data_IF_591586442825
#
_entry.id   IF_591586442825
#
_cell.length_a   1.000
_cell.length_b   1.000
_cell.length_c   1.000
_cell.angle_alpha   90.00
_cell.angle_beta   90.00
_cell.angle_gamma   90.00
#
_symmetry.space_group_name_H-M   'P 1'
#
loop_
_entity.id
_entity.type
_entity.pdbx_description
1 polymer ?
#
# COMPACT_ATOMS: atom_id res chain seq x y z
N UNK A 1 18.78 -23.11 28.46
CA UNK A 1 18.02 -22.91 27.00
C UNK A 1 17.26 -21.36 26.50
N UNK A 2 18.03 -20.70 25.92
CA UNK A 2 17.56 -19.55 25.50
C UNK A 2 17.53 -19.63 23.78
N UNK A 3 16.48 -19.77 23.56
CA UNK A 3 16.22 -19.46 22.03
C UNK A 3 16.31 -18.58 21.34
N UNK A 4 17.50 -17.32 21.22
CA UNK A 4 17.09 -15.88 20.75
C UNK A 4 16.90 -16.42 19.35
N UNK A 5 15.18 -15.97 18.93
CA UNK A 5 15.07 -16.02 17.73
C UNK A 5 15.71 -14.52 16.95
N UNK A 6 16.68 -14.74 16.74
CA UNK A 6 17.52 -14.16 15.63
C UNK A 6 16.55 -13.44 14.34
N UNK A 7 16.56 -11.83 14.55
CA UNK A 7 15.76 -11.34 13.79
C UNK A 7 16.44 -11.54 12.08
N UNK A 8 15.69 -12.03 11.35
CA UNK A 8 16.53 -12.55 9.87
C UNK A 8 16.56 -11.00 10.02
N UNK A 9 18.00 -11.01 8.77
CA UNK A 9 18.97 -9.69 8.42
C UNK A 9 17.59 -8.60 7.43
N UNK A 10 17.56 -7.64 7.59
CA UNK A 10 16.93 -7.00 6.45
C UNK A 10 17.50 -7.38 5.64
N UNK A 11 16.15 -7.73 4.36
CA UNK A 11 16.08 -8.17 2.99
C UNK A 11 16.34 -6.55 2.32
N UNK A 12 17.17 -5.90 2.74
CA UNK A 12 17.07 -4.48 2.53
C UNK A 12 17.93 -4.77 0.74
N UNK A 13 17.30 -5.35 0.02
CA UNK A 13 17.39 -5.21 -1.47
C UNK A 13 16.01 -5.59 -2.09
N UNK A 14 14.81 -4.98 -1.59
CA UNK A 14 13.80 -4.65 -1.97
C UNK A 14 13.92 -4.02 -3.01
N UNK A 15 13.38 -4.32 -4.46
CA UNK A 15 13.08 -2.87 -5.49
C UNK A 15 12.91 -1.50 -4.73
N UNK A 16 13.77 -0.55 -4.74
CA UNK A 16 13.06 0.44 -4.11
C UNK A 16 12.04 1.55 -5.11
N UNK A 17 11.34 0.73 -5.37
CA UNK A 17 9.75 1.43 -5.99
C UNK A 17 9.26 2.52 -4.86
N UNK A 18 9.57 3.74 -5.08
CA UNK A 18 8.78 5.12 -4.28
C UNK A 18 8.29 5.75 -5.22
N UNK A 19 7.64 6.19 -4.40
CA UNK A 19 7.26 7.45 -5.54
C UNK A 19 6.05 7.91 -6.70
N UNK A 20 6.29 8.34 -7.49
CA UNK A 20 5.39 7.68 -8.39
C UNK A 20 5.88 6.48 -9.69
N UNK A 21 7.23 6.13 -9.25
CA UNK A 21 7.52 5.00 -10.38
C UNK A 21 6.29 3.62 -9.64
N UNK A 22 6.10 4.04 -8.57
CA UNK A 22 5.20 3.05 -7.52
C UNK A 22 3.64 3.04 -7.76
N UNK A 23 3.69 4.25 -8.32
CA UNK A 23 1.82 4.66 -8.54
C UNK A 23 1.62 4.28 -10.25
N UNK A 24 2.86 4.43 -11.33
CA UNK A 24 2.99 3.44 -12.58
C UNK A 24 2.70 2.04 -12.77
N UNK A 25 3.47 1.51 -11.84
CA UNK A 25 3.43 0.31 -11.33
C UNK A 25 1.85 -0.69 -10.92
N UNK A 26 1.54 0.04 -9.52
CA UNK A 26 -0.14 0.18 -9.80
C UNK A 26 -0.93 0.32 -10.44
N UNK A 27 -0.92 1.56 -11.32
CA UNK A 27 -1.57 1.60 -12.22
C UNK A 27 -1.95 0.20 -13.38
N UNK A 28 -0.76 -0.10 -14.25
CA UNK A 28 -0.70 -1.09 -15.08
C UNK A 28 -1.11 -2.40 -14.45
N UNK A 29 -0.40 -2.78 -12.81
CA UNK A 29 -1.07 -3.83 -12.27
C UNK A 29 -2.81 -3.81 -12.75
N UNK A 30 -3.32 -2.67 -11.89
CA UNK A 30 -4.60 -2.57 -12.07
C UNK A 30 -5.50 -3.02 -13.42
N UNK A 31 -5.06 -2.11 -13.87
CA UNK A 31 -5.58 -2.35 -15.56
C UNK A 31 -4.98 -4.05 -16.12
N UNK A 32 -4.08 -4.57 -15.72
CA UNK A 32 -3.60 -5.93 -16.26
C UNK A 32 -4.95 -7.02 -15.72
N UNK A 33 -4.95 -6.88 -14.20
CA UNK A 33 -5.64 -7.18 -13.63
C UNK A 33 -7.42 -6.76 -14.16
N UNK A 34 -7.57 -5.94 -14.68
CA UNK A 34 -9.10 -5.65 -15.25
C UNK A 34 -10.16 -4.30 -14.07
N UNK A 35 -9.27 -4.32 -13.14
CA UNK A 35 -9.68 -3.65 -11.77
C UNK A 35 -9.63 -1.86 -12.43
N UNK A 36 -9.09 -1.35 -13.48
CA UNK A 36 -9.11 -0.24 -14.14
C UNK A 36 -9.15 -0.22 -15.65
N UNK A 37 -10.06 0.52 -15.98
CA UNK A 37 -10.06 0.75 -17.69
C UNK A 37 -8.96 1.67 -18.06
N UNK A 38 -7.96 1.21 -19.34
CA UNK A 38 -7.41 2.02 -19.89
C UNK A 38 -7.85 3.54 -20.03
N UNK A 39 -9.10 3.59 -20.70
CA UNK A 39 -10.12 4.77 -20.56
C UNK A 39 -10.16 5.83 -19.62
N UNK A 40 -10.37 5.13 -18.22
CA UNK A 40 -10.02 6.11 -16.76
C UNK A 40 -9.24 6.22 -16.55
N UNK A 41 -7.96 4.89 -16.58
CA UNK A 41 -6.74 5.47 -16.17
C UNK A 41 -6.40 6.61 -17.11
N UNK A 42 -6.15 6.91 -18.17
CA UNK A 42 -5.66 7.77 -18.83
C UNK A 42 -6.73 9.54 -18.62
N UNK A 43 -8.21 9.44 -18.48
CA UNK A 43 -8.28 10.26 -17.43
C UNK A 43 -7.90 10.55 -16.41
N UNK A 44 -8.07 9.82 -15.10
CA UNK A 44 -7.32 10.33 -14.42
C UNK A 44 -5.97 10.88 -14.04
N UNK A 45 -4.79 10.36 -15.19
CA UNK A 45 -3.74 10.83 -15.44
C UNK A 45 -3.67 12.31 -15.88
N UNK A 46 -4.58 12.72 -16.82
CA UNK A 46 -4.76 14.19 -17.28
C UNK A 46 -5.25 14.65 -16.20
N UNK A 47 -6.15 14.51 -15.18
CA UNK A 47 -6.52 15.31 -14.17
C UNK A 47 -5.17 15.67 -13.10
N UNK A 48 -4.58 14.55 -12.91
CA UNK A 48 -3.34 14.88 -12.27
C UNK A 48 -2.13 15.64 -12.55
N UNK A 49 -2.15 15.77 -14.10
CA UNK A 49 -1.50 16.72 -14.86
C UNK A 49 -1.77 17.64 -14.65
N UNK A 50 -3.35 18.30 -14.53
CA UNK A 50 -4.09 19.89 -14.60
C UNK A 50 -3.72 20.02 -13.01
N UNK A 51 -4.04 19.28 -11.95
CA UNK A 51 -3.70 19.38 -10.39
C UNK A 51 -2.73 18.23 -9.74
N UNK A 52 -1.42 18.36 -9.95
CA UNK A 52 -0.65 17.67 -9.80
C UNK A 52 -0.63 17.63 -7.80
N UNK A 53 -1.28 17.59 -7.13
CA UNK A 53 -1.77 18.00 -5.86
C UNK A 53 -1.71 16.21 -5.42
N UNK A 54 -0.16 15.74 -5.22
CA UNK A 54 -0.37 14.65 -4.42
C UNK A 54 -0.23 13.51 -4.97
N UNK A 55 -1.03 12.09 -4.95
CA UNK A 55 -0.66 10.95 -5.62
C UNK A 55 -1.33 10.63 -6.45
N UNK A 56 -1.26 10.06 -7.63
CA UNK A 56 -2.66 9.42 -8.86
C UNK A 56 -3.04 8.56 -8.35
N UNK A 57 -2.71 7.55 -7.86
CA UNK A 57 -3.48 6.08 -6.77
C UNK A 57 -4.59 6.74 -5.58
N UNK A 58 -3.76 7.89 -4.87
CA UNK A 58 -5.08 8.29 -4.07
C UNK A 58 -6.25 9.41 -4.54
N UNK A 59 -5.60 9.93 -5.91
CA UNK A 59 -6.63 10.51 -6.92
C UNK A 59 -7.47 9.60 -7.29
N UNK A 60 -7.24 8.47 -8.10
CA UNK A 60 -7.97 7.34 -8.52
C UNK A 60 -9.01 6.61 -7.67
N UNK A 61 -8.46 6.64 -5.70
CA UNK A 61 -9.56 6.00 -5.42
C UNK A 61 -10.55 7.72 -4.85
N UNK A 62 -10.22 8.63 -4.70
CA UNK A 62 -11.45 9.40 -4.61
C UNK A 62 -11.90 9.77 -5.46
N UNK A 63 -11.83 9.32 -7.18
CA UNK A 63 -12.63 9.54 -7.96
C UNK A 63 -13.34 8.16 -7.74
N UNK A 64 -13.40 7.35 -7.06
CA UNK A 64 -14.07 6.10 -6.82
C UNK A 64 -13.74 5.22 -8.77
N UNK A 65 -12.73 5.37 -9.17
CA UNK A 65 -12.10 4.68 -10.45
C UNK A 65 -11.68 3.51 -9.85
N UNK A 66 -11.19 3.41 -8.96
CA UNK A 66 -10.61 1.95 -8.30
C UNK A 66 -11.02 2.15 -6.42
N UNK A 67 -11.75 0.93 -6.26
CA UNK A 67 -12.11 1.20 -4.57
C UNK A 67 -10.89 0.73 -4.21
N UNK A 68 -11.31 1.20 -2.66
CA UNK A 68 -9.60 1.45 -1.75
C UNK A 68 -9.47 -0.34 -1.48
N UNK A 69 -10.23 -1.40 -1.58
CA UNK A 69 -10.17 -2.38 -1.21
C UNK A 69 -8.91 -3.45 -2.87
N UNK A 70 -9.33 -2.82 -3.51
CA UNK A 70 -8.82 -3.36 -4.53
C UNK A 70 -7.39 -2.17 -4.99
N UNK A 71 -6.96 -1.24 -4.75
CA UNK A 71 -5.75 -0.53 -4.26
C UNK A 71 -5.15 -1.39 -2.79
N UNK A 72 -5.87 -1.69 -2.12
CA UNK A 72 -5.08 -2.04 -0.96
C UNK A 72 -4.40 -3.62 -1.45
N UNK A 73 -4.97 -4.45 -1.60
CA UNK A 73 -5.07 -6.03 -3.00
C UNK A 73 -3.93 -5.70 -3.98
N UNK A 74 -3.73 -4.80 -4.64
CA UNK A 74 -2.49 -4.24 -5.79
C UNK A 74 -1.06 -4.27 -5.36
N UNK A 75 -1.46 -3.17 -3.90
CA UNK A 75 -0.45 -3.08 -3.08
C UNK A 75 0.50 -4.03 -2.33
N UNK A 76 -0.27 -4.68 -1.57
CA UNK A 76 -0.24 -6.08 -1.15
C UNK A 76 0.18 -6.81 -2.31
N UNK A 77 0.11 -7.23 -3.41
CA UNK A 77 0.15 -7.98 -4.30
C UNK A 77 1.48 -7.70 -4.51
N UNK A 78 1.69 -6.44 -5.06
CA UNK A 78 2.81 -5.54 -5.84
C UNK A 78 4.37 -5.90 -4.88
N UNK A 79 4.08 -5.92 -3.61
CA UNK A 79 5.26 -5.99 -2.65
C UNK A 79 5.35 -6.82 -1.57
N UNK A 80 4.72 -7.93 -2.05
CA UNK A 80 4.80 -9.23 -1.51
C UNK A 80 4.15 -9.00 -0.25
N UNK A 81 3.75 -8.14 0.70
CA UNK A 81 3.24 -7.88 1.62
C UNK A 81 1.53 -8.56 2.11
N UNK A 82 1.36 -9.40 3.08
CA UNK A 82 0.25 -9.84 3.72
C UNK A 82 -0.56 -8.97 3.76
N UNK A 83 -2.19 -8.67 3.17
CA UNK A 83 -2.93 -7.53 3.57
C UNK A 83 -3.79 -8.37 4.95
N UNK A 84 -3.80 -7.48 6.06
CA UNK A 84 -4.44 -8.18 7.44
C UNK A 84 -5.75 -6.89 7.61
N UNK A 85 -6.70 -7.76 7.93
CA UNK A 85 -7.90 -6.70 8.19
C UNK A 85 -7.80 -6.19 9.64
N UNK A 86 -8.68 -5.84 10.26
CA UNK A 86 -8.25 -4.98 11.31
C UNK A 86 -9.13 -5.83 12.64
N UNK A 87 -10.03 -7.12 12.34
CA UNK A 87 -10.17 -7.86 13.17
C UNK A 87 -9.27 -8.78 13.48
N UNK A 88 -7.92 -9.19 12.58
CA UNK A 88 -6.89 -9.80 12.67
C UNK A 88 -5.91 -9.17 13.53
N UNK A 89 -6.15 -8.15 14.10
CA UNK A 89 -5.27 -7.54 15.19
C UNK A 89 -5.94 -7.86 16.89
N UNK A 90 -4.67 -8.13 17.67
CA UNK A 90 -5.61 -8.50 18.61
C UNK A 90 -6.00 -7.17 19.47
N UNK A 91 -7.17 -7.30 20.18
CA UNK A 91 -7.82 -6.37 20.71
C UNK A 91 -7.04 -5.60 22.31
N UNK A 92 -6.15 -6.79 22.57
CA UNK A 92 -5.04 -6.34 23.63
C UNK A 92 -3.63 -5.77 23.12
N UNK A 93 -2.94 -4.72 23.82
CA UNK A 93 -1.52 -4.63 23.22
C UNK A 93 -0.67 -5.99 23.25
N UNK A 94 0.54 -5.90 22.55
CA UNK A 94 1.34 -7.65 23.31
C UNK A 94 1.75 -6.92 24.69
N UNK A 95 2.22 -8.20 25.56
CA UNK A 95 2.35 -8.26 26.86
C UNK A 95 3.29 -7.40 27.77
N UNK A 96 4.24 -7.40 26.54
CA UNK A 96 5.83 -6.98 26.42
C UNK A 96 6.00 -5.55 26.08
N UNK A 97 4.88 -5.00 25.70
CA UNK A 97 5.21 -3.63 25.14
C UNK A 97 4.64 -2.36 26.13
N UNK A 98 6.01 -1.83 26.67
CA UNK A 98 5.46 -0.75 27.37
C UNK A 98 5.67 0.68 26.83
N UNK A 99 4.48 0.99 26.73
CA UNK A 99 4.33 2.53 26.41
C UNK A 99 4.70 3.94 26.97
N UNK A 100 5.71 4.38 27.08
CA UNK A 100 6.28 5.19 27.39
C UNK A 100 4.80 6.31 27.67
N UNK A 101 5.00 6.94 29.05
CA UNK A 101 4.01 8.43 29.41
C UNK A 101 4.10 9.15 28.37
N UNK A 102 4.86 9.54 28.03
CA UNK A 102 4.62 10.67 26.56
C UNK A 102 3.53 10.53 25.51
N UNK A 103 3.38 9.13 25.20
CA UNK A 103 2.23 8.85 24.04
C UNK A 103 1.09 8.51 25.01
N UNK A 104 1.22 8.77 26.23
CA UNK A 104 -0.67 8.78 26.39
C UNK A 104 -1.14 9.90 26.35
#
# INVERSE_FOLDING_TARGET
MSVVTELPPPASEAPKLSGPALDERICQFLVAKGRLKEADLARGKRLHEEDPSGRLVALLTRLGLVSEREMADAVAEIMGLPLLLAKDFPESPPPNVQLSVRFL
#
